data_IF_340897748210
#
_entry.id   IF_340897748210
#
_cell.length_a   1.000
_cell.length_b   1.000
_cell.length_c   1.000
_cell.angle_alpha   90.00
_cell.angle_beta   90.00
_cell.angle_gamma   90.00
#
_symmetry.space_group_name_H-M   'P 1'
#
loop_
_entity.id
_entity.type
_entity.pdbx_description
1 polymer ?
#
# COMPACT_ATOMS: atom_id res chain seq x y z
N UNK A 1 5.27 -10.83 22.20
CA UNK A 1 5.76 -10.50 21.16
C UNK A 1 5.86 -8.80 20.75
N UNK A 2 6.98 -8.22 20.29
CA UNK A 2 7.35 -6.79 19.91
C UNK A 2 5.99 -6.36 19.20
N UNK A 3 5.94 -5.05 19.36
CA UNK A 3 4.91 -4.33 18.61
C UNK A 3 4.97 -3.98 17.21
N UNK A 4 6.19 -3.99 16.75
CA UNK A 4 6.25 -3.73 15.12
C UNK A 4 5.92 -5.56 14.42
N UNK A 5 6.55 -6.62 15.09
CA UNK A 5 5.55 -7.93 14.69
C UNK A 5 4.02 -8.22 14.21
N UNK A 6 3.57 -7.22 15.49
CA UNK A 6 2.06 -7.19 15.08
C UNK A 6 1.54 -6.36 14.60
N UNK A 7 2.21 -4.98 13.86
CA UNK A 7 1.93 -4.49 13.27
C UNK A 7 1.80 -4.80 12.27
N UNK A 8 3.16 -5.61 11.61
CA UNK A 8 3.80 -5.95 10.25
C UNK A 8 2.93 -7.11 10.09
N UNK A 9 2.42 -8.42 10.73
CA UNK A 9 1.15 -9.58 10.69
C UNK A 9 0.24 -8.67 10.33
N UNK A 10 -0.59 -7.99 11.04
CA UNK A 10 -1.93 -6.87 10.43
C UNK A 10 -1.73 -6.36 9.41
N UNK A 11 -0.71 -5.92 8.66
CA UNK A 11 -0.57 -4.94 7.70
C UNK A 11 -0.37 -6.22 6.33
N UNK A 12 0.50 -7.38 6.78
CA UNK A 12 0.07 -8.27 6.09
C UNK A 12 -1.30 -8.97 5.62
N UNK A 13 -2.00 -9.59 6.77
CA UNK A 13 -3.35 -9.67 6.75
C UNK A 13 -4.29 -8.90 6.11
N UNK A 14 -4.13 -7.05 5.98
CA UNK A 14 -4.67 -6.31 5.34
C UNK A 14 -4.58 -6.83 3.78
N UNK A 15 -3.08 -7.02 3.42
CA UNK A 15 -2.91 -7.19 2.36
C UNK A 15 -3.46 -8.29 1.52
N UNK A 16 -3.09 -9.55 2.64
CA UNK A 16 -3.92 -10.27 1.99
C UNK A 16 -5.36 -10.51 1.36
N UNK A 17 -6.39 -9.84 2.70
CA UNK A 17 -7.62 -9.79 2.46
C UNK A 17 -7.92 -8.71 1.43
N UNK A 18 -7.33 -8.28 1.10
CA UNK A 18 -7.75 -6.87 -0.40
C UNK A 18 -7.05 -8.24 -1.34
N UNK A 19 -5.93 -8.71 -0.99
CA UNK A 19 -5.69 -9.30 -2.59
C UNK A 19 -7.00 -10.73 -2.77
N UNK A 20 -7.30 -11.49 -1.75
CA UNK A 20 -8.47 -12.04 -1.25
C UNK A 20 -9.56 -11.22 -2.32
N UNK A 21 -10.45 -10.05 -1.54
CA UNK A 21 -11.51 -9.67 -2.27
C UNK A 21 -11.04 -9.41 -4.10
N UNK A 22 -9.92 -9.00 -4.25
CA UNK A 22 -9.63 -8.72 -5.61
C UNK A 22 -9.70 -9.85 -6.55
N UNK A 23 -9.49 -11.00 -6.15
CA UNK A 23 -9.03 -11.97 -6.62
C UNK A 23 -10.61 -12.98 -6.82
N UNK A 24 -11.98 -12.32 -5.64
CA UNK A 24 -12.96 -13.22 -5.40
C UNK A 24 -14.05 -11.98 -6.77
N UNK A 25 -14.01 -10.86 -5.99
CA UNK A 25 -14.38 -10.28 -7.39
C UNK A 25 -13.83 -10.77 -9.21
N UNK A 26 -12.87 -10.98 -9.41
CA UNK A 26 -11.98 -10.59 -10.58
C UNK A 26 -12.61 -12.23 -11.11
N UNK A 27 -13.03 -13.15 -9.95
CA UNK A 27 -14.17 -14.82 -10.22
C UNK A 27 -15.38 -14.03 -10.60
N UNK A 28 -15.96 -13.54 -9.56
CA UNK A 28 -16.99 -13.27 -9.69
C UNK A 28 -17.30 -12.08 -11.57
N UNK A 29 -16.89 -11.71 -12.07
CA UNK A 29 -16.87 -10.81 -13.16
C UNK A 29 -17.47 -9.83 -13.08
N UNK A 30 -17.04 -9.16 -11.67
CA UNK A 30 -17.54 -8.04 -11.00
C UNK A 30 -16.82 -6.84 -11.69
N UNK A 31 -16.91 -6.21 -12.40
CA UNK A 31 -15.96 -5.00 -12.94
C UNK A 31 -16.24 -3.86 -11.82
N UNK A 32 -15.53 -3.50 -11.08
CA UNK A 32 -15.50 -2.38 -9.92
C UNK A 32 -13.82 -1.58 -10.19
N UNK A 33 -13.46 -0.30 -9.61
CA UNK A 33 -12.58 0.22 -9.56
C UNK A 33 -11.52 0.02 -8.50
N UNK A 34 -12.36 -0.88 -7.57
CA UNK A 34 -11.61 -1.66 -6.65
C UNK A 34 -10.41 -2.63 -7.02
N UNK A 35 -10.45 -3.39 -8.37
CA UNK A 35 -9.46 -4.06 -8.82
C UNK A 35 -8.08 -3.57 -9.25
N UNK A 36 -8.16 -2.02 -9.23
CA UNK A 36 -6.68 -0.99 -9.45
C UNK A 36 -6.32 -0.47 -8.49
N UNK A 37 -7.62 -0.64 -6.91
CA UNK A 37 -6.91 0.29 -5.71
C UNK A 37 -5.83 0.90 -6.11
N UNK A 38 -5.40 2.17 -5.49
CA UNK A 38 -4.50 2.99 -5.38
C UNK A 38 -4.50 3.30 -4.09
N UNK A 39 -2.85 4.37 -3.95
CA UNK A 39 -3.23 4.79 -2.76
C UNK A 39 -4.13 6.22 -3.02
N UNK A 40 -4.12 6.58 -4.13
CA UNK A 40 -4.79 7.98 -5.20
C UNK A 40 -6.49 7.44 -4.71
N UNK A 41 -6.85 6.49 -5.08
CA UNK A 41 -8.45 6.02 -5.00
C UNK A 41 -8.69 5.96 -3.45
N UNK A 42 -7.86 5.71 -2.36
CA UNK A 42 -8.30 5.66 -0.61
C UNK A 42 -8.15 6.63 0.16
N UNK A 43 -6.75 8.08 -0.19
CA UNK A 43 -6.63 9.08 -0.46
C UNK A 43 -7.05 10.29 -1.14
N UNK A 44 -8.17 11.33 -0.64
CA UNK A 44 -8.24 12.08 -1.50
C UNK A 44 -7.44 13.06 -2.03
N UNK A 45 -7.33 13.08 -3.37
CA UNK A 45 -6.21 13.84 -4.23
C UNK A 45 -6.08 15.09 -3.43
N UNK A 46 -6.54 16.17 -2.98
CA UNK A 46 -6.38 16.71 -2.21
C UNK A 46 -4.93 17.21 -1.34
N UNK A 47 -5.13 15.58 -0.34
CA UNK A 47 -4.00 15.34 0.34
C UNK A 47 -2.80 14.86 0.12
N UNK A 48 -2.45 14.94 -2.11
CA UNK A 48 -1.43 14.63 -2.37
C UNK A 48 -0.79 15.39 -2.93
N UNK A 49 -1.54 16.81 -2.73
CA UNK A 49 -0.62 18.20 -3.94
C UNK A 49 0.39 18.81 -4.07
N UNK A 50 0.42 17.85 -1.92
CA UNK A 50 2.16 18.37 -2.24
C UNK A 50 3.13 17.90 -2.74
N UNK A 51 2.77 16.65 -3.68
CA UNK A 51 3.70 15.61 -4.32
C UNK A 51 3.98 16.90 -5.41
N UNK A 52 3.55 17.24 -5.53
CA UNK A 52 3.90 19.03 -7.07
C UNK A 52 4.39 20.13 -6.66
N UNK A 53 4.89 20.05 -4.89
CA UNK A 53 5.70 20.93 -4.29
C UNK A 53 6.90 20.18 -5.20
N UNK A 54 7.72 19.25 -5.00
CA UNK A 54 8.94 18.50 -5.10
C UNK A 54 9.23 19.37 -6.48
N UNK A 55 10.44 19.56 -6.28
CA UNK A 55 11.60 20.17 -7.29
C UNK A 55 12.24 19.32 -7.74
N UNK A 56 12.11 17.86 -7.15
CA UNK A 56 13.24 17.09 -7.68
C UNK A 56 12.69 16.20 -8.33
N UNK A 57 12.47 15.99 -9.82
CA UNK A 57 12.08 15.16 -10.53
C UNK A 57 12.43 13.63 -10.32
N UNK A 58 13.03 13.05 -9.84
CA UNK A 58 13.44 11.64 -9.47
C UNK A 58 12.67 11.38 -8.72
N UNK A 59 12.74 12.10 -7.44
CA UNK A 59 11.57 12.13 -5.58
C UNK A 59 10.29 12.01 -6.12
N UNK A 60 9.83 12.91 -6.76
CA UNK A 60 8.03 12.72 -7.75
C UNK A 60 8.08 11.28 -8.34
N UNK A 61 8.99 11.44 -9.33
CA UNK A 61 8.73 9.95 -9.88
C UNK A 61 8.21 8.91 -9.05
N UNK A 62 9.58 9.07 -8.03
CA UNK A 62 9.24 7.56 -6.66
C UNK A 62 7.79 7.81 -6.05
N UNK A 63 7.42 8.70 -5.55
CA UNK A 63 6.53 9.25 -4.93
C UNK A 63 5.11 8.64 -5.44
N UNK A 64 4.92 9.43 -6.79
CA UNK A 64 3.91 9.14 -8.13
C UNK A 64 4.08 7.54 -7.97
N UNK A 65 5.07 6.78 -8.18
CA UNK A 65 4.92 5.04 -8.51
C UNK A 65 4.18 4.56 -7.15
N UNK A 66 4.72 5.13 -5.90
CA UNK A 66 4.58 4.33 -5.06
C UNK A 66 2.88 5.29 -4.77
N UNK A 67 2.20 5.84 -5.44
CA UNK A 67 0.54 6.43 -4.85
C UNK A 67 0.13 6.03 -5.86
N UNK A 68 0.59 4.88 -7.08
CA UNK A 68 -0.46 4.75 -8.16
C UNK A 68 -0.16 3.28 -8.17
N UNK A 69 0.97 2.74 -6.91
CA UNK A 69 1.07 1.33 -6.70
C UNK A 69 -0.62 0.74 -6.06
N UNK A 70 -0.47 -1.00 -6.55
CA UNK A 70 -1.97 -1.60 -5.70
C UNK A 70 -1.90 -1.28 -4.40
N UNK A 71 -2.42 -1.20 -3.37
CA UNK A 71 -2.40 -0.84 -2.47
C UNK A 71 -2.33 -2.04 -1.17
N UNK A 72 -2.53 -3.26 -1.75
CA UNK A 72 -1.87 -4.26 -1.42
C UNK A 72 -0.27 -4.95 -1.30
N UNK A 73 0.15 -4.29 -2.36
CA UNK A 73 1.42 -4.07 -1.95
C UNK A 73 2.30 -3.82 -1.64
N UNK A 74 1.61 -1.98 -1.59
CA UNK A 74 1.86 -1.29 -0.32
C UNK A 74 1.82 -1.66 0.91
N UNK A 75 0.68 -2.29 1.16
CA UNK A 75 0.64 -3.12 2.78
C UNK A 75 1.97 -4.73 3.23
N UNK A 76 2.15 -5.35 1.67
CA UNK A 76 3.12 -6.24 1.78
C UNK A 76 4.64 -5.65 2.15
N UNK A 77 5.09 -4.63 1.44
CA UNK A 77 6.08 -3.53 1.29
C UNK A 77 6.05 -2.82 3.19
N UNK A 78 5.27 -2.06 3.53
CA UNK A 78 5.46 -1.85 4.99
C UNK A 78 5.47 -2.77 6.05
N UNK A 79 4.43 -3.70 6.06
CA UNK A 79 4.52 -5.00 6.76
C UNK A 79 6.30 -5.83 6.44
N UNK A 80 6.50 -5.87 5.11
CA UNK A 80 7.96 -6.16 5.52
C UNK A 80 9.23 -5.52 6.13
N UNK A 81 8.87 -3.94 5.99
CA UNK A 81 9.72 -3.13 6.13
C UNK A 81 9.77 -3.24 7.88
N UNK A 82 8.44 -3.06 8.43
CA UNK A 82 8.25 -3.29 9.99
C UNK A 82 8.73 -5.02 10.47
N UNK A 83 8.68 -5.91 10.06
CA UNK A 83 9.39 -7.25 10.73
C UNK A 83 10.94 -6.55 10.32
N UNK A 84 11.31 -6.08 9.17
CA UNK A 84 12.92 -6.06 9.03
C UNK A 84 13.45 -5.20 10.18
N UNK A 85 12.77 -4.22 10.60
CA UNK A 85 12.96 -3.02 11.38
C UNK A 85 13.27 -3.79 13.29
N UNK A 86 12.20 -4.75 13.05
CA UNK A 86 11.75 -5.49 14.08
C UNK A 86 13.08 -6.42 14.48
N UNK A 87 13.54 -7.07 13.59
CA UNK A 87 14.93 -8.02 13.39
C UNK A 87 16.38 -6.79 13.67
N UNK A 88 15.85 -5.57 13.72
CA UNK A 88 17.16 -4.88 13.85
C UNK A 88 17.34 -4.12 15.15
N UNK A 89 15.80 -4.22 15.76
CA UNK A 89 15.36 -3.53 17.31
C UNK A 89 15.28 -4.83 18.09
N UNK A 90 15.18 -5.90 17.78
CA UNK A 90 15.45 -6.88 18.62
C UNK A 90 16.92 -7.19 19.24
#
# INVERSE_FOLDING_TARGET
MSKFTLAGLLSWLGGFLLLGFQSISTLMSVEGKWKSMNLKDVVDAQYLTWVDGITWDMLTKMVDYVLTMPLFVLLFCVGTILFIVNAFFE
#
